data_IF_040711301182
#
_entry.id   IF_040711301182
#
_cell.length_a   1.000
_cell.length_b   1.000
_cell.length_c   1.000
_cell.angle_alpha   90.00
_cell.angle_beta   90.00
_cell.angle_gamma   90.00
#
_symmetry.space_group_name_H-M   'P 1'
#
loop_
_entity.id
_entity.type
_entity.pdbx_description
1 polymer ?
#
# COMPACT_ATOMS: atom_id res chain seq x y z
N UNK A 1 46.04 -21.47 -10.19
CA UNK A 1 46.48 -21.26 -11.36
C UNK A 1 46.82 -22.35 -12.09
N UNK A 2 45.46 -22.36 -13.28
CA UNK A 2 45.16 -22.12 -14.01
C UNK A 2 44.07 -22.33 -14.46
N UNK A 3 42.87 -21.72 -14.82
CA UNK A 3 42.19 -20.20 -16.14
C UNK A 3 42.20 -21.69 -16.69
N UNK A 4 40.76 -21.35 -17.33
CA UNK A 4 39.73 -21.04 -18.81
C UNK A 4 39.43 -22.84 -19.00
N UNK A 5 37.82 -22.91 -19.16
CA UNK A 5 37.38 -23.48 -20.20
C UNK A 5 35.88 -22.64 -20.21
N UNK A 6 35.61 -21.55 -20.92
CA UNK A 6 34.10 -21.12 -21.07
C UNK A 6 33.47 -22.00 -21.93
N UNK A 7 32.51 -22.20 -19.89
CA UNK A 7 31.38 -23.24 -20.21
C UNK A 7 30.22 -22.48 -19.27
N UNK A 8 29.74 -21.66 -19.01
CA UNK A 8 28.53 -21.29 -18.53
C UNK A 8 27.79 -21.01 -19.23
N UNK A 9 26.70 -21.20 -20.07
CA UNK A 9 25.60 -21.05 -21.01
C UNK A 9 24.43 -20.87 -19.85
N UNK A 10 24.35 -20.78 -19.23
CA UNK A 10 23.16 -19.94 -17.86
C UNK A 10 23.37 -19.25 -16.69
N UNK A 11 23.94 -18.29 -17.28
CA UNK A 11 24.09 -16.77 -16.76
C UNK A 11 22.52 -16.08 -16.52
N UNK A 12 21.91 -16.69 -15.57
CA UNK A 12 20.91 -15.72 -15.75
C UNK A 12 20.96 -14.76 -14.68
N UNK A 13 20.84 -13.58 -15.06
CA UNK A 13 21.21 -12.24 -14.02
C UNK A 13 19.89 -12.68 -13.38
N UNK A 14 19.81 -12.40 -12.09
CA UNK A 14 18.66 -12.35 -10.80
C UNK A 14 18.11 -10.80 -11.00
N UNK A 15 19.07 -9.78 -11.31
CA UNK A 15 18.46 -8.60 -11.06
C UNK A 15 17.72 -8.15 -12.26
N UNK A 16 17.79 -9.01 -13.51
CA UNK A 16 17.64 -8.92 -15.17
C UNK A 16 15.63 -9.54 -14.82
N UNK A 17 15.84 -10.58 -14.02
CA UNK A 17 14.45 -11.34 -13.72
C UNK A 17 13.87 -10.65 -13.04
N UNK A 18 14.18 -10.40 -11.76
CA UNK A 18 13.65 -9.02 -11.03
C UNK A 18 12.82 -7.71 -11.53
N UNK A 19 13.71 -7.39 -12.53
CA UNK A 19 13.45 -6.26 -13.18
C UNK A 19 12.33 -6.56 -14.20
N UNK A 20 11.97 -7.71 -14.98
CA UNK A 20 11.10 -7.97 -16.15
C UNK A 20 10.13 -9.06 -15.04
N UNK A 21 9.83 -8.92 -14.10
CA UNK A 21 8.79 -9.60 -13.18
C UNK A 21 8.30 -8.30 -12.76
N UNK A 22 8.96 -7.70 -12.09
CA UNK A 22 8.19 -6.32 -11.74
C UNK A 22 7.69 -5.61 -12.28
N UNK A 23 7.86 -5.29 -14.03
CA UNK A 23 7.73 -5.03 -14.75
C UNK A 23 6.11 -5.46 -15.72
N UNK A 24 6.23 -6.73 -15.81
CA UNK A 24 5.03 -7.77 -15.87
C UNK A 24 3.70 -7.30 -15.06
N UNK A 25 4.40 -7.33 -13.40
CA UNK A 25 3.11 -7.57 -13.10
C UNK A 25 2.34 -6.23 -12.86
N UNK A 26 3.16 -4.87 -13.12
CA UNK A 26 2.74 -3.73 -13.21
C UNK A 26 1.83 -3.67 -14.78
N UNK A 27 2.63 -3.96 -15.69
CA UNK A 27 1.76 -4.54 -17.21
C UNK A 27 0.27 -5.12 -16.97
N UNK A 28 0.26 -6.12 -16.06
CA UNK A 28 -1.16 -7.03 -15.82
C UNK A 28 -2.40 -6.28 -15.14
N UNK A 29 -1.44 -5.65 -14.33
CA UNK A 29 -2.21 -4.63 -12.86
C UNK A 29 -2.92 -3.35 -13.49
N UNK A 30 -1.88 -2.91 -14.43
CA UNK A 30 -2.56 -1.34 -15.27
C UNK A 30 -3.60 -1.76 -16.40
N UNK A 31 -3.72 -3.26 -17.12
CA UNK A 31 -4.53 -3.82 -17.63
C UNK A 31 -5.73 -3.32 -17.50
N UNK A 32 -6.54 -3.02 -18.22
CA UNK A 32 -8.09 -2.42 -18.08
C UNK A 32 -8.99 -2.88 -16.98
N UNK A 33 -9.25 -4.49 -17.43
CA UNK A 33 -10.28 -4.77 -16.43
C UNK A 33 -9.99 -5.55 -15.15
N UNK A 34 -8.02 -5.61 -15.17
CA UNK A 34 -7.58 -6.66 -14.29
C UNK A 34 -7.83 -5.87 -12.90
N UNK A 35 -7.36 -4.92 -13.04
CA UNK A 35 -8.11 -3.57 -11.69
C UNK A 35 -8.91 -3.00 -12.10
N UNK A 36 -10.01 -2.98 -11.28
CA UNK A 36 -11.07 -1.85 -11.58
C UNK A 36 -11.51 -1.56 -9.78
N UNK A 37 -12.39 -0.73 -9.96
CA UNK A 37 -12.94 -0.66 -8.71
C UNK A 37 -14.36 -1.80 -8.84
N UNK A 38 -15.02 -1.83 -8.01
CA UNK A 38 -15.44 -3.54 -7.26
C UNK A 38 -15.52 -4.44 -8.53
N UNK A 39 -14.15 -4.46 -8.49
CA UNK A 39 -13.22 -5.81 -9.06
C UNK A 39 -13.95 -7.61 -9.26
N UNK A 40 -15.11 -7.61 -7.93
CA UNK A 40 -15.60 -9.07 -7.57
C UNK A 40 -17.05 -8.65 -7.44
N UNK A 41 -17.52 -7.07 -8.22
CA UNK A 41 -19.20 -7.07 -8.69
C UNK A 41 -19.98 -6.73 -7.21
N UNK A 42 -19.54 -6.66 -6.20
CA UNK A 42 -20.36 -7.01 -4.91
C UNK A 42 -21.54 -5.70 -5.08
N UNK A 43 -21.78 -4.82 -5.38
CA UNK A 43 -22.36 -3.64 -5.51
C UNK A 43 -22.36 -3.19 -4.14
N UNK A 44 -22.48 -3.78 -3.18
CA UNK A 44 -23.12 -3.26 -1.60
C UNK A 44 -21.39 -2.74 -0.55
N UNK A 45 -21.25 -1.28 -0.75
CA UNK A 45 -20.00 -1.27 -0.23
C UNK A 45 -20.01 -1.56 0.79
N UNK A 46 -20.76 -2.47 1.42
CA UNK A 46 -20.42 -2.74 3.12
C UNK A 46 -20.87 -4.50 3.13
N UNK A 47 -20.92 -5.16 2.37
CA UNK A 47 -20.42 -6.52 2.20
C UNK A 47 -19.05 -7.05 2.65
N UNK A 48 -19.48 -7.78 3.54
CA UNK A 48 -18.40 -8.14 4.40
C UNK A 48 -17.38 -9.42 3.81
N UNK A 49 -15.98 -8.94 3.52
CA UNK A 49 -15.25 -10.22 3.13
C UNK A 49 -15.65 -11.45 3.49
N UNK A 50 -15.94 -11.96 4.56
CA UNK A 50 -16.65 -13.22 5.29
C UNK A 50 -17.66 -13.75 4.46
N UNK A 51 -18.41 -13.25 3.60
CA UNK A 51 -19.36 -13.42 3.10
C UNK A 51 -19.28 -13.56 1.25
N UNK A 52 -18.02 -13.19 1.02
CA UNK A 52 -17.88 -13.22 0.05
C UNK A 52 -17.59 -14.71 -0.87
N UNK A 53 -18.36 -15.16 -1.30
CA UNK A 53 -17.80 -16.94 -1.38
C UNK A 53 -16.50 -16.78 -2.40
N UNK A 54 -15.59 -17.68 -1.63
CA UNK A 54 -14.07 -17.84 -1.81
C UNK A 54 -13.86 -17.88 -4.13
N UNK A 55 -14.75 -18.77 -4.44
CA UNK A 55 -14.47 -18.69 -6.27
C UNK A 55 -15.16 -17.51 -6.95
N UNK A 56 -16.04 -16.64 -6.02
CA UNK A 56 -16.50 -15.51 -6.78
C UNK A 56 -14.40 -14.49 -6.97
N UNK A 57 -13.82 -14.23 -5.51
CA UNK A 57 -12.66 -14.03 -5.44
C UNK A 57 -11.66 -14.09 -6.33
N UNK A 58 -11.48 -15.46 -6.25
CA UNK A 58 -10.52 -16.86 -7.46
C UNK A 58 -10.40 -16.73 -9.06
N UNK A 59 -12.24 -16.21 -9.09
CA UNK A 59 -12.31 -16.18 -10.24
C UNK A 59 -12.38 -15.00 -11.21
N UNK A 60 -12.32 -13.66 -10.08
CA UNK A 60 -12.06 -12.24 -10.41
C UNK A 60 -10.83 -12.17 -10.27
N UNK A 61 -9.88 -12.53 -9.46
CA UNK A 61 -8.47 -12.33 -8.88
C UNK A 61 -7.54 -13.56 -9.12
N UNK A 62 -7.22 -13.78 -10.09
CA UNK A 62 -6.83 -15.22 -10.69
C UNK A 62 -5.17 -15.31 -9.83
N UNK A 63 -4.56 -16.51 -9.71
CA UNK A 63 -3.80 -16.24 -9.22
C UNK A 63 -2.38 -15.37 -9.56
N UNK A 64 -2.37 -15.39 -10.99
CA UNK A 64 -1.13 -14.06 -11.43
C UNK A 64 -1.92 -12.69 -11.12
N UNK A 65 -2.79 -12.22 -10.67
CA UNK A 65 -3.02 -11.00 -10.46
C UNK A 65 -2.87 -10.99 -9.00
N UNK A 66 -3.07 -12.08 -8.26
CA UNK A 66 -2.80 -12.50 -6.65
C UNK A 66 -1.37 -12.21 -6.18
N UNK A 67 -0.61 -12.81 -7.29
CA UNK A 67 0.63 -12.68 -7.17
C UNK A 67 0.99 -11.23 -7.65
N UNK A 68 0.74 -10.86 -8.27
CA UNK A 68 1.14 -9.46 -9.18
C UNK A 68 0.95 -8.59 -7.97
N UNK A 69 -0.16 -7.94 -7.31
CA UNK A 69 -0.53 -7.67 -6.00
C UNK A 69 0.08 -7.77 -5.33
N UNK A 70 0.86 -9.17 -4.87
CA UNK A 70 1.75 -9.00 -3.75
C UNK A 70 2.98 -8.59 -3.96
N UNK A 71 3.89 -9.32 -4.90
CA UNK A 71 5.14 -9.13 -5.34
C UNK A 71 5.75 -8.49 -6.29
N UNK A 72 4.90 -6.76 -6.50
CA UNK A 72 5.19 -6.19 -7.74
C UNK A 72 6.25 -5.62 -6.80
N UNK A 73 6.18 -4.96 -5.99
CA UNK A 73 7.07 -3.84 -4.98
C UNK A 73 8.18 -4.60 -4.46
N UNK A 74 8.22 -6.26 -4.46
CA UNK A 74 9.45 -7.34 -3.93
C UNK A 74 10.20 -6.85 -4.92
N UNK A 75 9.70 -7.41 -6.28
CA UNK A 75 10.46 -7.60 -7.08
C UNK A 75 11.04 -6.14 -7.83
N UNK A 76 10.45 -5.04 -7.68
CA UNK A 76 11.05 -3.54 -8.17
C UNK A 76 12.39 -3.62 -7.17
N UNK A 77 12.47 -3.64 -5.85
CA UNK A 77 13.11 -3.59 -4.47
C UNK A 77 14.71 -4.56 -5.15
N UNK A 78 14.31 -5.67 -5.71
CA UNK A 78 15.35 -6.49 -5.97
C UNK A 78 16.04 -6.18 -7.29
N UNK A 79 15.22 -5.67 -8.11
CA UNK A 79 16.13 -5.24 -9.54
C UNK A 79 16.77 -3.87 -9.14
N UNK A 80 16.78 -3.05 -7.49
CA UNK A 80 17.50 -2.17 -7.28
C UNK A 80 17.46 -0.93 -8.12
N UNK A 81 16.16 -0.71 -8.64
CA UNK A 81 15.79 0.59 -9.54
C UNK A 81 15.15 1.45 -8.52
N UNK A 82 15.47 2.71 -8.52
CA UNK A 82 14.56 3.85 -7.80
C UNK A 82 13.60 4.05 -8.45
N UNK A 83 12.72 4.87 -7.33
CA UNK A 83 11.35 5.60 -8.06
C UNK A 83 11.09 6.72 -8.64
N UNK A 84 10.88 7.35 -9.00
CA UNK A 84 10.72 8.71 -10.07
C UNK A 84 9.80 9.02 -10.19
N UNK A 85 9.27 10.41 -10.00
CA UNK A 85 7.97 11.35 -10.56
C UNK A 85 7.84 11.06 -11.80
N UNK A 86 6.48 10.58 -12.16
CA UNK A 86 6.13 10.19 -13.68
C UNK A 86 6.93 9.11 -14.60
N UNK A 87 7.63 8.27 -13.50
CA UNK A 87 7.82 6.83 -13.99
C UNK A 87 6.80 5.98 -13.62
N UNK A 88 6.72 4.57 -14.26
CA UNK A 88 5.65 3.38 -14.21
C UNK A 88 5.45 3.21 -12.88
N UNK A 89 6.05 3.28 -12.00
CA UNK A 89 5.24 3.41 -10.48
C UNK A 89 4.16 3.95 -10.09
N UNK A 90 4.62 5.45 -10.42
CA UNK A 90 4.38 6.74 -10.62
C UNK A 90 2.88 6.90 -11.02
N UNK A 91 2.54 6.46 -11.88
CA UNK A 91 1.95 6.21 -12.89
C UNK A 91 1.02 5.21 -12.64
N UNK A 92 1.25 3.88 -12.17
CA UNK A 92 0.67 2.56 -11.62
C UNK A 92 -0.35 3.63 -10.23
N UNK A 93 0.51 4.25 -8.76
CA UNK A 93 0.23 4.06 -8.08
C UNK A 93 -0.96 5.44 -8.14
N UNK A 94 -0.67 6.34 -9.39
CA UNK A 94 -1.69 7.49 -9.40
C UNK A 94 -2.96 7.15 -9.49
N UNK A 95 -2.97 5.84 -10.86
CA UNK A 95 -4.41 5.23 -11.58
C UNK A 95 -4.98 4.54 -10.64
N UNK A 96 -4.00 3.45 -10.00
CA UNK A 96 -5.16 2.30 -9.30
C UNK A 96 -4.15 1.92 -8.19
N UNK A 97 -4.28 2.70 -7.67
CA UNK A 97 -3.76 2.57 -6.01
C UNK A 97 -4.96 2.15 -5.17
N UNK A 98 -6.31 2.71 -5.43
CA UNK A 98 -7.53 2.46 -4.24
C UNK A 98 -8.10 0.72 -4.85
N UNK A 99 -7.44 0.57 -6.69
CA UNK A 99 -8.21 -0.95 -7.17
C UNK A 99 -7.31 -1.98 -6.76
N UNK A 100 -5.83 -1.27 -5.95
CA UNK A 100 -4.81 -2.50 -5.72
C UNK A 100 -5.39 -2.09 -4.39
N UNK A 101 -5.71 -1.58 -3.62
CA UNK A 101 -6.23 -1.51 -2.17
C UNK A 101 -6.63 -2.42 -1.81
N UNK A 102 -8.21 -2.45 -3.20
CA UNK A 102 -9.07 -3.37 -2.75
C UNK A 102 -9.24 -4.46 -2.78
N UNK A 103 -8.36 -4.89 -4.14
CA UNK A 103 -7.54 -6.34 -4.51
C UNK A 103 -6.95 -7.12 -3.08
N UNK A 104 -6.11 -6.57 -2.59
CA UNK A 104 -5.64 -6.81 -1.37
C UNK A 104 -6.21 -6.97 0.35
N UNK A 105 -7.16 -5.73 0.03
CA UNK A 105 -8.56 -6.25 1.14
C UNK A 105 -9.25 -7.43 0.97
N UNK A 106 -9.61 -7.91 -0.44
CA UNK A 106 -10.50 -8.65 -0.73
C UNK A 106 -9.36 -9.82 -0.64
N UNK A 107 -7.93 -10.16 -0.82
CA UNK A 107 -7.27 -11.30 -0.74
C UNK A 107 -6.93 -11.48 0.77
N UNK A 108 -7.36 -10.54 1.54
CA UNK A 108 -6.94 -10.84 2.97
C UNK A 108 -5.25 -10.17 3.46
N UNK A 109 -5.38 -9.47 2.81
CA UNK A 109 -3.69 -9.34 2.85
C UNK A 109 -3.89 -7.57 2.62
N UNK A 110 -4.24 -7.23 3.11
CA UNK A 110 -4.61 -5.08 3.41
C UNK A 110 -3.10 -5.00 4.04
N UNK A 111 -2.89 -5.54 5.18
CA UNK A 111 -2.02 -5.60 6.22
C UNK A 111 -0.25 -5.85 5.72
N UNK A 112 -0.65 -6.44 4.75
CA UNK A 112 1.17 -6.72 3.37
C UNK A 112 1.53 -5.10 3.34
N UNK A 113 0.32 -4.29 2.62
CA UNK A 113 0.40 -2.93 1.95
C UNK A 113 1.34 -1.81 2.65
N UNK A 114 1.35 -1.74 4.24
CA UNK A 114 2.51 -1.04 4.92
C UNK A 114 3.66 -1.08 5.04
N UNK A 115 4.07 -2.63 5.19
CA UNK A 115 5.57 -3.35 4.46
C UNK A 115 5.79 -2.50 3.07
N UNK A 116 4.93 -2.84 2.24
CA UNK A 116 5.21 -2.54 0.68
C UNK A 116 5.48 -0.88 0.77
N UNK A 117 4.32 -0.24 1.35
CA UNK A 117 4.49 2.08 1.21
C UNK A 117 6.19 2.04 1.90
N UNK A 118 6.64 1.56 2.79
CA UNK A 118 7.99 1.68 3.42
C UNK A 118 8.70 1.01 2.44
N UNK A 119 8.93 0.33 1.52
CA UNK A 119 9.80 -0.43 0.72
C UNK A 119 9.75 0.94 -0.47
N UNK A 120 8.25 1.33 -1.20
CA UNK A 120 8.55 2.23 -1.66
C UNK A 120 9.06 3.50 -1.41
N UNK A 121 9.15 3.82 -0.14
CA UNK A 121 9.71 4.95 0.42
C UNK A 121 11.38 4.75 0.29
N UNK A 122 11.62 3.76 0.76
CA UNK A 122 12.76 3.60 1.05
C UNK A 122 13.63 3.50 -0.58
N UNK A 123 12.96 3.45 -1.59
CA UNK A 123 13.24 3.45 -3.45
C UNK A 123 12.96 4.59 -3.96
N UNK A 124 12.60 5.75 -3.35
CA UNK A 124 12.98 6.90 -3.81
C UNK A 124 13.80 7.64 -4.36
N UNK A 125 14.10 8.01 -5.10
CA UNK A 125 15.00 8.79 -6.07
C UNK A 125 15.03 10.23 -5.48
N UNK A 126 16.62 10.28 -4.38
CA UNK A 126 16.26 11.91 -4.14
C UNK A 126 16.37 13.12 -4.05
N UNK A 127 16.14 13.59 -5.85
CA UNK A 127 16.22 15.07 -6.18
C UNK A 127 14.60 14.87 -7.56
N UNK A 128 14.16 13.53 -7.61
CA UNK A 128 13.05 13.43 -8.48
C UNK A 128 12.06 12.95 -7.88
N UNK A 129 11.44 12.78 -6.87
CA UNK A 129 10.58 11.62 -6.35
C UNK A 129 9.69 12.89 -5.55
N UNK A 130 9.26 14.06 -5.39
CA UNK A 130 8.75 15.13 -4.53
C UNK A 130 7.14 14.70 -4.51
N UNK A 131 6.59 14.05 -5.84
CA UNK A 131 5.06 14.03 -5.97
C UNK A 131 4.87 12.83 -5.47
N UNK A 132 5.76 11.79 -5.68
CA UNK A 132 5.41 10.49 -5.17
C UNK A 132 5.97 9.56 -3.65
N UNK A 133 6.58 11.13 -3.23
CA UNK A 133 6.57 10.99 -1.52
C UNK A 133 5.67 11.71 -0.92
N UNK A 134 5.00 12.69 -1.23
CA UNK A 134 3.95 13.22 -0.66
C UNK A 134 2.87 11.95 -1.34
N UNK A 135 2.78 11.39 -2.64
CA UNK A 135 1.57 10.52 -2.54
C UNK A 135 1.43 9.16 -1.39
N UNK A 136 2.95 8.63 -0.99
CA UNK A 136 3.28 7.37 -0.25
C UNK A 136 3.78 7.73 1.02
N UNK A 137 3.42 9.10 1.62
CA UNK A 137 3.12 9.84 2.69
C UNK A 137 1.84 10.11 3.52
N UNK A 138 1.08 9.91 2.39
CA UNK A 138 -0.70 10.48 2.59
C UNK A 138 -1.02 8.68 2.64
N UNK A 139 -0.10 7.53 1.70
CA UNK A 139 -1.06 6.12 1.77
C UNK A 139 -0.72 5.64 3.04
N UNK A 140 0.56 5.82 3.71
CA UNK A 140 0.64 5.31 5.04
C UNK A 140 -0.15 6.12 5.97
N UNK A 141 -0.73 7.33 5.95
CA UNK A 141 -1.72 7.74 6.61
C UNK A 141 -3.62 7.21 6.13
N UNK A 142 -3.44 7.21 5.19
CA UNK A 142 -4.83 6.28 4.77
C UNK A 142 -5.26 4.72 5.25
N UNK A 143 -3.76 4.25 5.29
CA UNK A 143 -4.01 2.81 5.99
C UNK A 143 -3.60 2.68 7.18
N UNK A 144 -3.39 3.58 7.61
CA UNK A 144 -3.29 3.76 9.48
C UNK A 144 -4.34 4.03 10.12
N UNK A 145 -5.22 5.19 9.08
CA UNK A 145 -7.09 5.27 9.62
C UNK A 145 -7.87 4.13 9.36
N UNK A 146 -7.52 3.64 7.47
CA UNK A 146 -8.72 2.70 7.39
C UNK A 146 -8.23 0.96 6.71
N UNK A 147 -6.99 0.67 7.33
CA UNK A 147 -6.92 -0.94 6.77
C UNK A 147 -8.01 -1.82 7.20
N UNK A 148 -8.43 -1.51 8.63
CA UNK A 148 -8.99 -2.25 9.02
C UNK A 148 -10.44 -2.41 8.91
N UNK A 149 -10.73 -1.35 8.14
CA UNK A 149 -12.56 -1.66 7.36
C UNK A 149 -12.05 -1.81 6.21
N UNK A 150 -11.36 -1.45 5.42
CA UNK A 150 -10.56 -2.13 4.23
C UNK A 150 -10.46 -3.59 4.08
N UNK A 151 -10.42 -4.22 5.32
CA UNK A 151 -9.95 -5.49 5.13
C UNK A 151 -11.73 -6.70 5.34
N UNK A 152 -12.21 -5.74 6.81
CA UNK A 152 -13.72 -6.31 6.86
C UNK A 152 -14.36 -5.77 5.82
N UNK A 153 -14.55 -5.03 4.83
CA UNK A 153 -15.37 -4.52 3.76
C UNK A 153 -14.63 -4.02 2.77
N UNK A 154 -14.18 -4.56 2.08
CA UNK A 154 -12.94 -3.99 0.98
C UNK A 154 -13.37 -2.67 0.23
N UNK A 155 -14.84 -2.74 -0.60
CA UNK A 155 -15.37 -1.67 -1.23
C UNK A 155 -15.32 -0.15 0.13
N UNK A 156 -15.03 -0.22 1.00
CA UNK A 156 -15.13 1.31 2.06
C UNK A 156 -13.91 1.89 1.61
N UNK A 157 -13.18 1.25 0.54
CA UNK A 157 -11.97 1.98 -0.10
C UNK A 157 -12.07 3.38 -0.31
N UNK A 158 -13.46 2.99 -1.70
CA UNK A 158 -14.17 4.46 -2.05
C UNK A 158 -15.14 5.05 -1.62
N UNK A 159 -15.66 4.85 -0.21
CA UNK A 159 -16.86 4.96 0.41
C UNK A 159 -15.97 5.78 1.72
N UNK A 160 -16.36 5.42 2.72
CA UNK A 160 -15.87 5.79 4.13
C UNK A 160 -14.46 6.04 4.21
N UNK A 161 -13.79 5.25 3.57
CA UNK A 161 -12.06 5.95 3.38
C UNK A 161 -11.38 7.00 2.84
N UNK A 162 -12.45 7.41 1.63
CA UNK A 162 -12.01 8.08 1.00
C UNK A 162 -12.49 9.68 0.99
N UNK A 163 -14.02 9.51 1.97
CA UNK A 163 -14.66 10.53 2.17
C UNK A 163 -14.55 10.72 3.76
N UNK A 164 -13.95 10.25 4.55
CA UNK A 164 -13.01 10.54 5.70
C UNK A 164 -11.27 11.06 5.41
N UNK A 165 -10.93 11.07 4.04
CA UNK A 165 -10.17 11.17 3.78
C UNK A 165 -9.69 12.79 3.90
N UNK A 166 -8.51 13.61 4.36
CA UNK A 166 -8.82 14.99 4.68
C UNK A 166 -8.91 15.92 2.60
N UNK A 167 -9.48 17.16 3.24
CA UNK A 167 -9.10 17.57 1.49
C UNK A 167 -8.00 17.51 1.04
N UNK A 168 -6.81 17.89 1.99
CA UNK A 168 -5.59 18.04 0.98
C UNK A 168 -4.84 16.71 0.76
N UNK A 169 -5.33 15.65 1.58
CA UNK A 169 -5.04 14.21 1.04
C UNK A 169 -4.83 14.16 -0.41
N UNK A 170 -3.63 13.46 -0.84
CA UNK A 170 -3.16 13.08 -2.47
C UNK A 170 -4.12 12.24 -2.70
N UNK A 171 -4.36 11.25 -2.15
CA UNK A 171 -5.30 10.17 -2.84
C UNK A 171 -6.49 10.36 -2.91
N UNK A 172 -7.22 11.50 -2.01
CA UNK A 172 -8.55 11.97 -2.33
C UNK A 172 -8.65 12.64 -3.18
N UNK A 173 -7.24 13.51 -3.64
CA UNK A 173 -7.39 14.53 -5.05
C UNK A 173 -6.94 13.62 -6.25
N UNK A 174 -6.64 12.50 -5.99
CA UNK A 174 -5.98 11.82 -7.53
C UNK A 174 -7.50 10.88 -7.73
N UNK A 175 -8.21 10.90 -6.89
CA UNK A 175 -9.84 9.90 -6.85
C UNK A 175 -10.91 10.85 -6.50
N UNK A 176 -11.22 11.87 -7.59
CA UNK A 176 -12.38 12.79 -7.38
C UNK A 176 -14.03 11.82 -7.34
N UNK A 177 -14.61 11.74 -6.24
CA UNK A 177 -15.75 11.11 -5.95
C UNK A 177 -16.64 11.81 -6.71
N UNK A 178 -16.79 11.32 -7.89
CA UNK A 178 -18.36 12.02 -8.62
C UNK A 178 -19.90 11.89 -7.84
N UNK A 179 -19.88 11.51 -6.69
CA UNK A 179 -20.55 11.28 -5.52
C UNK A 179 -20.45 12.58 -4.71
N UNK A 180 -19.70 13.10 -4.53
CA UNK A 180 -19.70 13.72 -3.15
C UNK A 180 -20.44 15.17 -2.86
N UNK A 181 -21.74 14.72 -3.86
CA UNK A 181 -22.83 15.93 -3.59
C UNK A 181 -23.75 15.15 -2.34
N UNK A 182 -23.72 14.33 -1.94
CA UNK A 182 -24.93 13.66 -1.24
C UNK A 182 -24.30 13.24 0.45
N UNK A 183 -23.48 13.73 1.07
CA UNK A 183 -23.21 13.71 2.39
C UNK A 183 -23.00 15.12 2.68
N UNK A 184 -23.09 16.13 2.40
CA UNK A 184 -22.96 17.15 3.59
C UNK A 184 -23.45 17.07 4.68
N UNK A 185 -22.63 16.14 5.31
CA UNK A 185 -22.79 16.48 6.87
C UNK A 185 -22.25 17.34 7.63
N UNK A 186 -22.19 18.17 7.85
CA UNK A 186 -22.99 19.03 9.57
C UNK A 186 -21.50 19.48 10.12
N UNK A 187 -20.31 19.13 9.38
CA UNK A 187 -18.94 19.37 9.93
C UNK A 187 -18.32 20.16 9.46
N UNK A 188 -17.12 21.11 9.02
CA UNK A 188 -16.22 21.15 8.28
C UNK A 188 -15.07 19.93 8.28
N UNK A 189 -14.92 19.39 7.24
CA UNK A 189 -14.20 17.95 7.10
C UNK A 189 -12.84 18.53 7.19
N UNK A 190 -11.61 18.23 7.74
CA UNK A 190 -10.56 18.15 8.83
C UNK A 190 -9.57 18.68 7.16
N UNK A 191 -9.22 20.07 7.13
CA UNK A 191 -7.82 19.94 6.07
C UNK A 191 -6.78 19.37 5.80
N UNK A 192 -6.16 18.79 7.26
CA UNK A 192 -4.78 17.79 6.96
C UNK A 192 -5.57 16.65 8.16
N UNK A 193 -4.62 15.51 8.08
CA UNK A 193 -4.74 14.37 8.73
C UNK A 193 -4.66 14.67 10.24
N UNK A 194 -5.27 14.34 11.21
CA UNK A 194 -5.47 14.26 12.75
C UNK A 194 -4.18 13.67 13.21
N UNK A 195 -3.59 14.62 14.53
CA UNK A 195 -2.65 14.25 15.19
C UNK A 195 -3.13 12.79 15.83
N UNK A 196 -3.93 12.28 16.46
CA UNK A 196 -4.58 11.54 16.52
C UNK A 196 -5.29 10.20 14.78
N UNK A 197 -4.13 9.67 14.52
CA UNK A 197 -4.35 8.65 12.98
C UNK A 197 -5.39 7.53 13.88
N UNK A 198 -5.39 6.78 14.81
CA UNK A 198 -5.95 5.73 15.02
C UNK A 198 -6.05 5.64 16.75
N UNK A 199 -7.25 5.37 17.31
CA UNK A 199 -7.76 5.22 18.18
C UNK A 199 -7.71 3.29 18.46
N UNK A 200 -6.85 2.77 18.91
CA UNK A 200 -6.69 1.78 19.60
C UNK A 200 -8.01 1.26 20.63
N UNK A 201 -9.10 1.15 20.40
CA UNK A 201 -10.17 0.23 21.64
C UNK A 201 -10.23 -1.19 21.31
N UNK A 202 -10.33 -1.48 22.96
CA UNK A 202 -9.98 -2.65 23.35
C UNK A 202 -9.33 -2.81 24.69
N UNK A 203 -8.87 -1.88 25.11
CA UNK A 203 -8.30 -2.39 26.77
C UNK A 203 -9.27 -1.91 27.52
N UNK A 204 -10.18 -2.90 28.38
CA UNK A 204 -10.91 -3.14 29.32
C UNK A 204 -9.83 -3.15 31.07
N UNK A 205 -8.66 -2.39 30.99
CA UNK A 205 -7.89 -2.33 32.32
C UNK A 205 -7.11 -1.33 31.83
N UNK A 206 -5.84 -1.20 33.21
CA UNK A 206 -5.28 -0.11 32.58
C UNK A 206 -4.32 -0.19 31.85
N UNK A 207 -4.00 0.91 31.22
CA UNK A 207 -2.18 0.95 30.34
C UNK A 207 -1.07 1.03 31.08
N UNK A 208 -0.29 0.20 31.65
CA UNK A 208 0.82 0.23 31.78
C UNK A 208 1.69 0.66 31.34
N UNK A 209 2.50 2.33 31.30
CA UNK A 209 3.83 2.88 30.59
C UNK A 209 4.28 2.33 31.62
N UNK A 210 5.96 1.14 31.27
CA UNK A 210 6.93 1.41 31.54
C UNK A 210 7.85 2.47 30.85
N UNK A 211 8.21 3.09 31.88
CA UNK A 211 9.11 3.80 31.37
C UNK A 211 10.64 3.34 31.63
N UNK A 212 11.11 2.98 30.52
CA UNK A 212 12.53 2.93 30.51
C UNK A 212 13.36 3.94 30.89
N UNK A 213 14.00 3.54 32.47
CA UNK A 213 14.83 4.52 32.35
C UNK A 213 16.39 4.47 31.95
N UNK A 214 16.76 4.75 30.91
CA UNK A 214 18.07 4.28 30.81
C UNK A 214 19.37 4.97 32.29
N UNK A 215 19.33 3.69 33.04
CA UNK A 215 20.82 4.21 33.92
C UNK A 215 22.04 4.95 33.30
N UNK A 216 22.17 6.18 33.38
CA UNK A 216 23.63 6.91 33.31
C UNK A 216 24.27 6.23 33.80
N UNK A 217 25.68 5.57 33.33
CA UNK A 217 26.97 4.91 33.90
C UNK A 217 27.69 5.92 34.95
N UNK A 218 28.08 5.37 36.16
CA UNK A 218 28.89 5.92 37.57
C UNK A 218 29.88 5.86 37.02
N UNK A 219 30.47 7.44 36.74
CA UNK A 219 32.02 7.63 36.48
C UNK A 219 32.51 7.11 37.82
N UNK A 220 33.69 6.11 37.93
CA UNK A 220 34.54 5.84 38.57
C UNK A 220 35.84 6.55 38.51
N UNK A 221 35.79 7.68 39.78
CA UNK A 221 37.02 8.31 40.19
C UNK A 221 37.90 7.70 40.82
N UNK A 222 39.11 7.15 40.63
CA UNK A 222 40.05 6.45 40.86
C UNK A 222 41.27 7.47 41.81
N UNK A 223 41.66 7.66 42.78
CA UNK A 223 42.84 7.69 43.28
C UNK A 223 42.95 7.05 44.69
#
# INVERSE_FOLDING_TARGET
FLVDDDTHSFWIDKQDIHKRLADRCLELLSTGDTLRKDVCDLHHPGTLRSEIEPGIIDNRLPPEVQYACRYWVHHWKESRRQIRDGDRVHHFLTDRLLYWLEALGLAGRIRESFNMANCLLDMLDPENSTAMSALLHDLQRFLLANATVIDVSPLQTYHSALLFAPERSVIRRLQPTKHSTCVLLLSPMNLDWDACLQTLEGHSHWVEFYRILARRPEARVGL
#
